data_IF_183117993389
#
_entry.id   IF_183117993389
#
_cell.length_a   1.000
_cell.length_b   1.000
_cell.length_c   1.000
_cell.angle_alpha   90.00
_cell.angle_beta   90.00
_cell.angle_gamma   90.00
#
_symmetry.space_group_name_H-M   'P 1'
#
loop_
_entity.id
_entity.type
_entity.pdbx_description
1 polymer ?
#
# COMPACT_ATOMS: atom_id res chain seq x y z
N UNK A 1 -37.85 -41.30 17.30
CA UNK A 1 -37.58 -40.79 17.86
C UNK A 1 -36.22 -40.15 17.41
N UNK A 2 -36.19 -39.08 16.59
CA UNK A 2 -35.46 -38.32 15.83
C UNK A 2 -35.19 -37.34 15.33
N UNK A 3 -35.80 -36.29 15.83
CA UNK A 3 -36.39 -35.16 15.72
C UNK A 3 -35.50 -33.91 16.54
N UNK A 4 -34.71 -34.10 17.39
CA UNK A 4 -33.80 -33.83 18.19
C UNK A 4 -32.62 -33.32 18.61
N UNK A 5 -32.08 -33.59 16.63
CA UNK A 5 -30.70 -32.40 16.67
C UNK A 5 -31.40 -31.52 15.31
N UNK A 6 -30.57 -30.55 15.84
CA UNK A 6 -31.20 -29.21 14.52
C UNK A 6 -31.05 -29.57 12.95
N UNK A 7 -32.04 -28.70 11.91
CA UNK A 7 -31.71 -29.30 10.73
C UNK A 7 -30.66 -28.98 10.25
N UNK A 8 -29.72 -30.15 9.66
CA UNK A 8 -28.20 -29.57 9.50
C UNK A 8 -28.46 -28.36 7.86
N UNK A 9 -27.90 -27.19 8.56
CA UNK A 9 -28.12 -25.90 7.45
C UNK A 9 -28.08 -26.66 5.87
N UNK A 10 -28.82 -25.89 5.36
CA UNK A 10 -28.67 -25.99 3.68
C UNK A 10 -27.46 -25.50 3.19
N UNK A 11 -27.00 -25.73 2.24
CA UNK A 11 -25.78 -24.91 1.75
C UNK A 11 -25.83 -23.18 1.44
N UNK A 12 -27.01 -22.88 1.21
CA UNK A 12 -27.68 -21.73 0.79
C UNK A 12 -27.32 -20.90 2.01
N UNK A 13 -28.06 -21.37 2.99
CA UNK A 13 -28.19 -21.12 4.81
C UNK A 13 -26.48 -20.50 4.83
N UNK A 14 -25.85 -21.35 4.75
CA UNK A 14 -24.05 -21.73 5.29
C UNK A 14 -23.69 -20.34 4.29
N UNK A 15 -24.17 -20.24 2.68
CA UNK A 15 -23.44 -18.85 2.11
C UNK A 15 -24.06 -17.55 2.61
N UNK A 16 -25.27 -17.91 2.89
CA UNK A 16 -25.81 -16.58 3.70
C UNK A 16 -25.59 -16.12 4.84
N UNK A 17 -25.22 -16.95 6.08
CA UNK A 17 -24.94 -16.87 7.16
C UNK A 17 -22.84 -16.52 6.88
N UNK A 18 -21.98 -17.33 6.44
CA UNK A 18 -20.88 -16.27 5.91
C UNK A 18 -20.61 -15.23 5.29
N UNK A 19 -21.25 -14.97 4.35
CA UNK A 19 -21.45 -14.01 4.12
C UNK A 19 -21.81 -12.53 5.01
N UNK A 20 -22.55 -12.70 5.96
CA UNK A 20 -23.05 -11.99 6.91
C UNK A 20 -22.20 -11.80 8.09
N UNK A 21 -21.37 -12.43 8.49
CA UNK A 21 -19.83 -12.61 9.21
C UNK A 21 -19.10 -11.96 8.52
N UNK A 22 -18.87 -12.01 7.42
CA UNK A 22 -18.31 -11.38 6.39
C UNK A 22 -18.46 -9.90 6.46
N UNK A 23 -19.27 -9.56 6.37
CA UNK A 23 -19.73 -8.75 6.17
C UNK A 23 -20.01 -7.68 7.66
N UNK A 24 -20.47 -8.75 8.40
CA UNK A 24 -19.54 -7.55 9.98
C UNK A 24 -18.01 -7.75 10.59
N UNK A 25 -17.29 -8.24 10.00
CA UNK A 25 -15.94 -8.51 9.87
C UNK A 25 -15.50 -7.22 9.05
N UNK A 26 -16.28 -7.15 8.20
CA UNK A 26 -15.74 -5.66 7.48
C UNK A 26 -15.74 -4.17 8.30
N UNK A 27 -16.91 -4.33 8.88
CA UNK A 27 -17.51 -3.16 9.81
C UNK A 27 -16.63 -3.06 11.08
N UNK A 28 -16.15 -4.41 11.34
CA UNK A 28 -15.21 -4.25 12.40
C UNK A 28 -13.71 -3.93 12.50
N UNK A 29 -13.46 -4.02 11.26
CA UNK A 29 -12.22 -3.43 10.48
C UNK A 29 -12.16 -2.23 10.09
N UNK A 30 -13.59 -1.94 9.87
CA UNK A 30 -13.15 -0.30 9.52
C UNK A 30 -13.38 0.76 10.36
N UNK A 31 -13.71 -0.30 11.64
CA UNK A 31 -13.51 0.57 13.38
C UNK A 31 -12.74 0.62 13.38
N UNK A 32 -12.09 -0.26 13.83
CA UNK A 32 -10.60 -0.19 13.98
C UNK A 32 -9.57 0.40 13.18
N UNK A 33 -9.59 0.59 12.03
CA UNK A 33 -9.04 1.37 11.21
C UNK A 33 -9.26 2.69 10.88
N UNK A 34 -10.50 3.60 11.82
CA UNK A 34 -10.70 4.35 12.39
C UNK A 34 -10.04 5.12 13.33
N UNK A 35 -10.03 3.96 14.58
CA UNK A 35 -9.42 4.25 15.62
C UNK A 35 -8.02 4.47 15.79
N UNK A 36 -7.67 3.54 14.42
CA UNK A 36 -5.88 3.73 14.31
C UNK A 36 -5.91 5.26 13.84
N UNK A 37 -6.30 5.53 12.87
CA UNK A 37 -6.14 7.04 12.23
C UNK A 37 -6.56 7.97 13.68
N UNK A 38 -7.27 7.77 14.41
CA UNK A 38 -7.69 8.72 15.51
C UNK A 38 -6.34 8.76 16.00
N UNK A 39 -5.84 7.79 16.68
CA UNK A 39 -4.93 6.99 17.53
C UNK A 39 -3.38 8.07 16.90
N UNK A 40 -3.12 7.78 15.50
CA UNK A 40 -1.93 8.55 14.88
C UNK A 40 -2.29 9.68 14.87
N UNK A 41 -3.16 10.63 14.77
CA UNK A 41 -2.81 11.83 15.06
C UNK A 41 -3.11 12.48 16.27
N UNK A 42 -2.87 11.62 17.36
CA UNK A 42 -2.88 11.73 18.66
C UNK A 42 -1.50 11.60 19.19
N UNK A 43 -0.98 10.69 18.33
CA UNK A 43 0.69 10.67 18.26
C UNK A 43 1.70 11.35 17.54
N UNK A 44 1.11 12.23 16.73
CA UNK A 44 1.84 13.34 15.82
C UNK A 44 1.25 13.93 17.03
N UNK A 45 0.66 14.64 17.23
CA UNK A 45 0.59 15.65 18.38
C UNK A 45 0.90 15.92 19.47
N UNK A 46 1.33 14.67 19.73
CA UNK A 46 2.43 14.48 21.18
C UNK A 46 4.28 14.08 20.42
N UNK A 47 4.11 13.47 19.42
CA UNK A 47 5.25 13.47 19.17
C UNK A 47 6.22 14.84 18.73
N UNK A 48 5.65 16.08 18.22
CA UNK A 48 5.33 17.61 17.97
C UNK A 48 5.67 18.03 19.17
N UNK A 49 4.83 18.04 20.53
CA UNK A 49 5.07 18.46 21.86
C UNK A 49 6.06 18.13 22.69
N UNK A 50 6.65 16.74 22.33
CA UNK A 50 7.67 16.16 22.93
C UNK A 50 8.90 17.10 22.76
N UNK A 51 8.78 17.22 21.39
CA UNK A 51 10.27 17.60 20.43
C UNK A 51 10.44 18.88 20.53
N UNK A 52 9.26 19.86 21.02
CA UNK A 52 9.63 21.05 21.28
C UNK A 52 10.09 21.05 23.07
N UNK A 53 10.05 19.86 23.20
CA UNK A 53 10.24 20.03 24.72
C UNK A 53 12.21 19.19 24.51
N UNK A 54 12.67 19.27 23.66
CA UNK A 54 14.29 18.49 23.42
C UNK A 54 13.83 17.36 23.99
N UNK A 55 13.18 16.40 23.73
CA UNK A 55 13.53 14.99 24.58
C UNK A 55 13.15 14.30 22.99
N UNK A 56 14.30 14.24 22.52
CA UNK A 56 14.85 13.55 21.10
C UNK A 56 15.02 11.92 21.18
N UNK A 57 15.16 10.96 22.74
CA UNK A 57 15.03 10.15 22.92
C UNK A 57 13.61 9.21 22.78
N UNK A 58 12.73 9.75 23.58
CA UNK A 58 11.62 9.93 23.40
C UNK A 58 10.85 10.46 21.81
N UNK A 59 11.17 11.28 21.18
CA UNK A 59 10.54 11.40 20.10
C UNK A 59 11.29 10.35 19.12
N UNK A 60 11.91 9.94 18.80
CA UNK A 60 12.66 8.30 18.38
C UNK A 60 11.39 7.44 18.56
N UNK A 61 11.33 6.82 19.79
CA UNK A 61 10.29 5.77 20.33
C UNK A 61 9.24 6.23 19.72
N UNK A 62 8.68 7.02 19.92
CA UNK A 62 7.07 7.76 19.21
C UNK A 62 6.92 8.00 17.91
N UNK A 63 8.25 7.84 17.19
CA UNK A 63 7.87 7.70 15.80
C UNK A 63 8.21 6.74 15.36
N UNK A 64 8.76 5.42 15.96
CA UNK A 64 8.61 4.29 15.73
C UNK A 64 7.16 3.19 15.48
N UNK A 65 6.64 4.19 16.84
CA UNK A 65 5.34 3.38 17.31
C UNK A 65 4.35 4.28 16.03
N UNK A 66 4.29 5.38 15.74
CA UNK A 66 3.73 5.96 14.18
C UNK A 66 3.95 4.88 13.31
N UNK A 67 4.80 4.80 12.71
CA UNK A 67 5.33 4.07 11.62
C UNK A 67 4.80 2.26 12.03
N UNK A 68 4.80 1.65 13.35
CA UNK A 68 3.94 0.63 13.41
C UNK A 68 2.31 0.82 13.01
N UNK A 69 1.86 1.88 13.93
CA UNK A 69 0.42 2.25 13.45
C UNK A 69 -0.03 2.69 12.29
N UNK A 70 0.99 2.95 11.04
CA UNK A 70 0.38 3.10 9.69
C UNK A 70 1.13 2.14 9.00
N UNK A 71 1.75 1.19 9.32
CA UNK A 71 1.39 -0.10 8.62
C UNK A 71 0.20 -0.64 9.02
N UNK A 72 0.00 -0.38 10.51
CA UNK A 72 -1.68 -1.66 11.05
C UNK A 72 -2.82 -0.71 9.97
N UNK A 73 -2.68 0.47 9.40
CA UNK A 73 -3.88 1.26 9.01
C UNK A 73 -3.55 0.73 7.70
N UNK A 74 -2.60 0.56 6.98
CA UNK A 74 -2.15 -0.15 5.23
C UNK A 74 -2.93 -1.53 5.38
N UNK A 75 -2.46 -2.32 6.78
CA UNK A 75 -2.64 -3.24 6.63
C UNK A 75 -4.03 -4.08 6.88
N UNK A 76 -4.87 -2.85 7.39
CA UNK A 76 -6.35 -3.26 7.24
C UNK A 76 -7.20 -2.67 6.27
N UNK A 77 -6.36 -2.01 5.09
CA UNK A 77 -6.75 -1.35 3.92
C UNK A 77 -6.84 -2.96 3.13
N UNK A 78 -5.69 -3.57 2.79
CA UNK A 78 -5.02 -5.11 2.63
C UNK A 78 -6.35 -5.97 2.80
N UNK A 79 -6.62 -5.95 4.26
CA UNK A 79 -7.42 -7.20 5.10
C UNK A 79 -8.75 -7.09 4.47
N UNK A 80 -9.29 -5.36 4.37
CA UNK A 80 -10.79 -5.28 4.22
C UNK A 80 -10.56 -4.91 2.42
N UNK A 81 -9.98 -5.28 1.92
CA UNK A 81 -9.72 -5.26 0.02
C UNK A 81 -10.26 -7.25 -0.16
N UNK A 82 -9.33 -7.56 0.66
CA UNK A 82 -9.39 -9.38 0.98
C UNK A 82 -10.28 -9.70 1.31
N UNK A 83 -11.57 -9.25 2.34
CA UNK A 83 -12.52 -9.55 2.58
C UNK A 83 -13.81 -9.10 1.10
N UNK A 84 -13.57 -7.94 1.27
CA UNK A 84 -14.35 -7.87 -0.11
C UNK A 84 -14.46 -8.54 -1.43
N UNK A 85 -13.03 -9.35 -1.78
CA UNK A 85 -12.91 -9.80 -2.70
C UNK A 85 -13.44 -11.53 -2.33
N UNK A 86 -13.58 -11.92 -1.36
CA UNK A 86 -13.94 -13.21 -0.77
C UNK A 86 -15.44 -12.85 -0.55
N UNK A 87 -16.54 -11.89 -0.23
CA UNK A 87 -17.67 -11.62 -0.23
C UNK A 87 -18.14 -11.70 -1.61
N UNK A 88 -17.39 -11.07 -2.39
CA UNK A 88 -17.76 -10.97 -4.25
C UNK A 88 -17.60 -12.45 -4.41
N UNK A 89 -16.77 -13.02 -4.61
CA UNK A 89 -16.54 -14.66 -4.98
C UNK A 89 -18.11 -15.56 -4.05
N UNK A 90 -18.58 -15.74 -2.65
CA UNK A 90 -19.61 -16.20 -2.14
C UNK A 90 -20.59 -15.57 -3.15
N UNK A 91 -20.62 -14.44 -3.28
CA UNK A 91 -21.91 -14.03 -3.65
C UNK A 91 -21.85 -14.39 -5.30
N UNK A 92 -20.94 -14.93 -6.20
CA UNK A 92 -20.69 -16.03 -7.09
C UNK A 92 -21.31 -16.96 -7.15
N UNK A 93 -20.52 -17.76 -6.17
CA UNK A 93 -21.25 -19.28 -5.76
C UNK A 93 -22.80 -18.90 -5.44
N UNK A 94 -23.53 -18.24 -4.88
CA UNK A 94 -24.55 -18.30 -4.75
C UNK A 94 -25.28 -18.31 -5.92
N UNK A 95 -25.03 -17.95 -7.00
CA UNK A 95 -25.37 -17.45 -8.66
C UNK A 95 -25.22 -18.59 -8.94
N UNK A 96 -24.16 -19.63 -9.12
CA UNK A 96 -23.63 -20.44 -9.51
C UNK A 96 -25.02 -21.45 -8.99
N UNK A 97 -24.47 -21.76 -7.66
CA UNK A 97 -25.93 -22.73 -6.94
C UNK A 97 -27.18 -22.61 -7.31
N UNK A 98 -27.68 -21.26 -7.54
CA UNK A 98 -29.42 -20.99 -7.88
C UNK A 98 -29.52 -21.11 -9.29
N UNK A 99 -28.44 -21.23 -10.53
CA UNK A 99 -28.49 -21.59 -11.52
C UNK A 99 -28.28 -23.77 -11.76
N UNK A 100 -27.58 -24.24 -10.98
CA UNK A 100 -27.19 -24.85 -10.55
C UNK A 100 -28.74 -26.07 -10.21
N UNK A 101 -29.32 -25.27 -9.08
CA UNK A 101 -30.81 -25.89 -8.71
C UNK A 101 -31.82 -25.30 -9.54
N UNK A 102 -31.93 -24.68 -10.75
CA UNK A 102 -32.42 -23.89 -11.78
C UNK A 102 -32.37 -25.25 -12.86
N UNK A 103 -31.35 -25.74 -12.59
CA UNK A 103 -30.66 -26.81 -13.89
C UNK A 103 -31.25 -28.28 -13.45
N UNK A 104 -31.36 -28.13 -12.55
CA UNK A 104 -31.88 -29.74 -11.82
C UNK A 104 -33.19 -29.71 -11.87
N UNK A 105 -33.82 -29.14 -11.68
CA UNK A 105 -35.57 -28.74 -11.98
C UNK A 105 -35.50 -29.13 -13.68
N UNK A 106 -34.79 -28.05 -14.66
CA UNK A 106 -34.86 -28.35 -16.26
C UNK A 106 -34.73 -30.13 -16.82
N UNK A 107 -33.46 -30.31 -15.92
CA UNK A 107 -32.74 -32.21 -16.12
C UNK A 107 -34.17 -32.86 -15.42
N UNK A 108 -34.67 -32.58 -14.40
CA UNK A 108 -36.08 -33.47 -14.05
C UNK A 108 -36.88 -33.54 -15.22
N UNK A 109 -37.37 -32.17 -15.41
CA UNK A 109 -38.56 -32.46 -16.24
C UNK A 109 -38.23 -32.75 -17.55
N UNK A 110 -37.10 -32.37 -18.13
CA UNK A 110 -36.74 -32.89 -19.54
C UNK A 110 -36.12 -34.65 -19.49
N UNK A 111 -36.10 -35.19 -17.91
CA UNK A 111 -35.74 -36.46 -17.86
C UNK A 111 -36.99 -37.19 -17.97
N UNK A 112 -38.37 -36.74 -17.07
CA UNK A 112 -39.51 -36.75 -17.13
C UNK A 112 -39.98 -36.86 -19.30
N UNK A 113 -39.41 -35.73 -19.73
CA UNK A 113 -40.18 -35.69 -21.17
C UNK A 113 -38.99 -36.37 -22.01
N UNK A 114 -37.77 -36.94 -22.25
CA UNK A 114 -37.03 -37.57 -22.80
C UNK A 114 -37.09 -39.15 -22.29
N UNK A 115 -38.08 -39.78 -20.83
CA UNK A 115 -38.59 -40.72 -21.14
C UNK A 115 -40.10 -40.71 -22.23
N UNK A 116 -40.50 -40.11 -22.86
CA UNK A 116 -41.04 -39.56 -24.00
C UNK A 116 -40.40 -39.37 -25.14
N UNK A 117 -39.12 -38.55 -25.20
CA UNK A 117 -38.33 -38.42 -26.66
C UNK A 117 -36.92 -38.15 -26.48
N UNK A 118 -36.25 -38.46 -27.18
CA UNK A 118 -34.70 -38.47 -28.13
C UNK A 118 -33.43 -38.47 -27.44
N UNK A 119 -32.51 -39.17 -26.94
CA UNK A 119 -30.97 -38.87 -26.69
C UNK A 119 -30.31 -38.03 -27.49
N UNK A 120 -30.10 -37.57 -28.36
CA UNK A 120 -28.56 -37.12 -29.23
C UNK A 120 -28.45 -35.40 -28.95
N UNK A 121 -29.64 -34.92 -28.21
CA UNK A 121 -29.53 -33.64 -27.94
C UNK A 121 -28.84 -33.39 -26.53
N UNK A 122 -29.32 -34.18 -25.46
CA UNK A 122 -28.81 -34.23 -24.28
C UNK A 122 -27.12 -34.21 -24.28
N UNK A 123 -26.16 -35.19 -25.30
CA UNK A 123 -25.04 -35.26 -25.52
C UNK A 123 -24.21 -33.84 -26.00
N UNK A 124 -24.99 -32.94 -26.78
CA UNK A 124 -24.35 -31.60 -26.92
C UNK A 124 -24.37 -30.64 -25.56
N UNK A 125 -25.70 -30.97 -24.89
CA UNK A 125 -25.70 -29.88 -24.08
C UNK A 125 -24.84 -30.19 -22.84
N UNK A 126 -24.42 -31.46 -22.42
CA UNK A 126 -23.26 -32.21 -21.28
C UNK A 126 -21.86 -31.62 -22.06
N UNK A 127 -21.61 -32.06 -23.40
CA UNK A 127 -20.75 -31.55 -23.77
C UNK A 127 -19.90 -29.78 -24.10
N UNK A 128 -21.54 -29.11 -24.17
CA UNK A 128 -21.18 -27.43 -24.39
C UNK A 128 -21.17 -26.84 -22.68
N UNK A 129 -21.79 -27.48 -21.82
CA UNK A 129 -21.55 -27.39 -20.27
C UNK A 129 -19.91 -27.63 -19.78
N UNK A 130 -19.52 -28.99 -20.49
CA UNK A 130 -18.35 -29.08 -19.99
C UNK A 130 -16.81 -28.11 -20.46
N UNK A 131 -17.51 -27.75 -21.62
CA UNK A 131 -16.70 -26.61 -22.36
C UNK A 131 -16.96 -24.94 -21.65
N UNK A 132 -17.65 -25.35 -21.30
CA UNK A 132 -17.98 -23.43 -20.72
C UNK A 132 -17.22 -23.30 -18.69
N UNK A 133 -17.52 -24.67 -18.45
CA UNK A 133 -16.90 -25.47 -17.38
C UNK A 133 -15.47 -25.18 -16.82
N UNK A 134 -14.82 -25.61 -17.91
CA UNK A 134 -13.36 -25.58 -18.14
C UNK A 134 -12.84 -24.47 -18.52
N UNK A 135 -13.47 -23.06 -19.72
CA UNK A 135 -13.46 -22.17 -19.79
C UNK A 135 -13.12 -21.29 -18.00
N UNK A 136 -14.20 -21.42 -17.83
CA UNK A 136 -14.82 -20.40 -16.09
C UNK A 136 -13.48 -21.32 -15.38
N UNK A 137 -12.73 -22.01 -15.47
CA UNK A 137 -11.78 -22.82 -14.44
C UNK A 137 -9.84 -22.34 -15.21
N UNK A 138 -10.13 -22.26 -16.13
CA UNK A 138 -9.49 -21.52 -16.99
C UNK A 138 -9.08 -19.75 -16.41
N UNK A 139 -10.45 -19.22 -16.88
CA UNK A 139 -10.04 -17.51 -16.46
C UNK A 139 -9.94 -17.55 -14.91
N UNK A 140 -10.58 -18.53 -14.10
CA UNK A 140 -10.66 -18.18 -12.55
C UNK A 140 -8.44 -18.55 -12.06
N UNK A 141 -7.76 -19.51 -13.13
CA UNK A 141 -6.42 -19.53 -13.05
C UNK A 141 -5.93 -18.33 -13.64
N UNK A 142 -6.34 -18.02 -14.58
CA UNK A 142 -5.04 -16.83 -14.76
C UNK A 142 -5.88 -15.39 -13.98
N UNK A 143 -6.79 -15.52 -13.39
CA UNK A 143 -6.62 -14.38 -12.36
C UNK A 143 -6.26 -14.44 -11.15
N UNK A 144 -6.24 -15.68 -10.25
CA UNK A 144 -5.20 -15.91 -9.49
C UNK A 144 -4.08 -15.53 -9.53
N UNK A 145 -3.49 -15.87 -10.55
CA UNK A 145 -2.01 -15.56 -11.21
C UNK A 145 -1.56 -14.30 -11.43
N UNK A 146 -2.39 -13.74 -12.07
CA UNK A 146 -2.63 -11.71 -12.13
C UNK A 146 -2.62 -11.25 -10.67
N UNK A 147 -3.28 -11.92 -9.59
CA UNK A 147 -3.59 -11.28 -8.49
C UNK A 147 -2.21 -11.90 -7.41
N UNK A 148 -1.53 -12.99 -7.73
CA UNK A 148 -0.66 -12.99 -7.19
C UNK A 148 0.90 -12.40 -7.34
N UNK A 149 0.81 -12.24 -8.56
CA UNK A 149 1.81 -11.27 -9.05
C UNK A 149 1.58 -9.54 -8.91
N UNK A 150 0.24 -9.33 -8.33
CA UNK A 150 0.03 -8.14 -8.34
C UNK A 150 0.37 -7.58 -6.34
N UNK A 151 0.35 -8.84 -5.83
CA UNK A 151 0.57 -8.89 -4.54
C UNK A 151 2.18 -9.30 -4.10
N UNK A 152 3.24 -9.74 -4.63
CA UNK A 152 4.48 -9.82 -4.51
C UNK A 152 5.69 -8.59 -4.74
N UNK A 153 4.29 -7.51 -4.66
CA UNK A 153 5.41 -6.44 -4.39
C UNK A 153 5.27 -5.39 -3.03
N UNK A 154 4.96 -6.40 -2.30
CA UNK A 154 4.68 -5.93 -0.37
C UNK A 154 6.45 -6.04 -0.23
N UNK A 155 7.43 -5.57 -0.61
CA UNK A 155 8.95 -5.71 -0.09
C UNK A 155 8.84 -4.80 1.36
N UNK A 156 8.96 -5.92 2.10
CA UNK A 156 9.15 -5.85 3.49
C UNK A 156 10.26 -4.39 3.76
N UNK A 157 9.36 -3.03 3.83
CA UNK A 157 10.05 -1.99 4.58
C UNK A 157 10.72 -2.57 5.70
N UNK A 158 12.08 -2.87 5.60
CA UNK A 158 12.87 -2.95 6.97
C UNK A 158 12.94 -2.00 7.53
N UNK A 159 12.30 -1.63 8.72
CA UNK A 159 12.29 -0.50 9.99
C UNK A 159 13.45 -0.21 9.78
N UNK A 160 14.20 0.80 8.92
CA UNK A 160 15.66 1.49 9.22
C UNK A 160 15.18 2.74 9.88
N UNK A 161 16.53 3.20 10.37
CA UNK A 161 16.39 4.60 10.83
C UNK A 161 16.32 5.79 10.06
N UNK A 162 16.34 5.23 8.64
CA UNK A 162 15.83 6.35 7.59
C UNK A 162 14.27 6.70 7.32
N UNK A 163 13.62 5.38 7.67
CA UNK A 163 12.09 5.97 7.86
C UNK A 163 12.00 6.38 9.33
N UNK A 164 12.22 6.71 10.24
CA UNK A 164 12.04 7.16 11.28
C UNK A 164 12.49 8.98 11.23
N UNK A 165 13.82 8.95 10.53
CA UNK A 165 14.05 10.59 9.77
C UNK A 165 13.55 11.17 8.95
N UNK A 166 12.48 9.91 7.69
CA UNK A 166 11.58 10.78 7.18
C UNK A 166 10.39 11.13 7.49
N UNK A 167 9.84 10.41 8.79
CA UNK A 167 8.51 10.57 9.21
C UNK A 167 8.85 11.79 10.15
N UNK A 168 9.97 11.85 10.87
CA UNK A 168 9.88 12.96 11.41
C UNK A 168 10.23 14.52 10.79
N UNK A 169 10.77 14.31 9.25
CA UNK A 169 10.38 15.58 8.35
C UNK A 169 9.26 15.42 7.84
N UNK A 170 8.71 14.43 7.55
CA UNK A 170 7.25 14.82 7.11
C UNK A 170 6.27 15.44 8.34
N UNK A 171 6.69 15.16 9.57
CA UNK A 171 5.61 15.92 10.34
C UNK A 171 6.05 17.48 10.70
N UNK A 172 7.21 18.29 10.23
CA UNK A 172 8.08 19.10 10.20
C UNK A 172 8.96 19.34 11.45
N UNK A 173 9.71 18.45 12.02
CA UNK A 173 10.59 18.60 13.28
C UNK A 173 11.75 18.52 12.34
N UNK A 174 11.68 19.77 11.89
CA UNK A 174 12.69 20.27 11.18
C UNK A 174 14.05 20.24 12.42
N UNK A 175 15.07 20.16 12.27
CA UNK A 175 16.00 20.10 13.47
C UNK A 175 16.53 21.81 13.34
N UNK A 176 15.46 22.74 13.07
CA UNK A 176 15.54 24.73 13.66
C UNK A 176 16.19 24.47 14.91
N UNK A 177 16.50 24.06 15.66
CA UNK A 177 16.91 24.12 16.91
C UNK A 177 18.68 23.85 17.27
N UNK A 178 19.16 23.33 15.61
CA UNK A 178 20.75 23.44 15.34
C UNK A 178 20.95 24.42 14.52
N UNK A 179 19.73 25.14 13.86
CA UNK A 179 20.14 26.60 13.78
C UNK A 179 20.10 27.84 13.93
N UNK A 180 19.28 27.39 15.22
CA UNK A 180 18.85 28.70 16.46
C UNK A 180 20.20 28.42 17.32
N UNK A 181 21.10 27.28 17.31
CA UNK A 181 22.35 27.48 18.29
C UNK A 181 23.31 27.57 17.71
N UNK A 182 23.81 28.47 16.16
CA UNK A 182 25.01 28.85 16.25
C UNK A 182 24.79 30.52 17.10
N UNK A 183 26.03 30.84 17.96
CA UNK A 183 26.43 31.64 18.35
C UNK A 183 26.98 32.85 17.41
N UNK A 184 26.50 33.83 16.40
CA UNK A 184 26.96 35.06 16.01
C UNK A 184 27.77 36.12 17.25
N UNK A 185 28.34 35.38 17.63
CA UNK A 185 28.96 36.11 19.42
C UNK A 185 30.10 35.68 19.34
N UNK A 186 31.09 36.26 18.02
CA UNK A 186 32.33 36.77 18.38
C UNK A 186 33.31 37.28 17.50
N UNK A 187 33.28 38.49 18.33
CA UNK A 187 33.95 40.13 18.40
C UNK A 187 34.33 40.84 17.04
N UNK A 188 33.62 42.20 16.83
CA UNK A 188 34.68 43.24 16.41
C UNK A 188 35.20 43.74 17.51
N UNK A 189 36.52 43.64 16.87
CA UNK A 189 37.67 45.19 17.07
C UNK A 189 38.61 45.39 16.30
N UNK A 190 38.75 46.83 16.00
CA UNK A 190 39.93 46.69 14.60
C UNK A 190 41.55 46.79 15.23
N UNK A 191 42.17 46.81 14.28
CA UNK A 191 43.49 46.93 14.60
C UNK A 191 44.54 47.79 13.39
N UNK A 192 44.61 48.66 13.31
CA UNK A 192 45.29 49.44 12.10
C UNK A 192 47.32 49.83 12.41
N UNK A 193 47.40 49.59 11.12
CA UNK A 193 48.83 49.82 10.84
C UNK A 193 50.41 48.98 11.11
N UNK A 194 50.74 48.62 9.92
CA UNK A 194 52.09 49.16 9.07
C UNK A 194 52.15 48.01 7.91
N UNK A 195 52.08 48.52 6.64
CA UNK A 195 52.94 48.92 5.38
C UNK A 195 53.72 49.30 5.85
N UNK A 196 55.20 49.12 4.29
CA UNK A 196 54.83 48.52 3.21
C UNK A 196 55.58 48.14 2.19
N UNK A 197 54.91 47.92 0.96
CA UNK A 197 56.04 47.46 -0.27
C UNK A 197 54.75 46.61 -1.58
N UNK A 198 55.03 47.94 -2.24
CA UNK A 198 55.03 47.75 -3.86
C UNK A 198 53.93 46.27 -4.54
N UNK A 199 52.79 46.64 -5.43
CA UNK A 199 53.14 48.16 -6.44
C UNK A 199 51.52 48.01 -7.22
N UNK A 200 51.05 48.73 -7.67
CA UNK A 200 49.83 49.46 -7.98
C UNK A 200 49.12 48.61 -9.20
N UNK A 201 47.83 49.00 -9.58
CA UNK A 201 46.98 48.42 -10.29
C UNK A 201 46.84 48.77 -11.81
N UNK A 202 45.94 49.00 -12.61
CA UNK A 202 44.52 49.25 -12.86
C UNK A 202 43.55 48.82 -13.27
N UNK A 203 42.19 49.31 -12.67
CA UNK A 203 41.08 48.81 -13.10
C UNK A 203 40.31 48.22 -14.71
N UNK A 204 38.99 47.50 -14.51
CA UNK A 204 38.32 47.40 -15.99
C UNK A 204 37.35 46.77 -16.10
N UNK A 205 36.22 47.22 -16.11
CA UNK A 205 34.57 46.57 -16.27
C UNK A 205 34.55 45.49 -17.40
N UNK A 206 33.51 44.89 -17.15
CA UNK A 206 32.88 44.16 -18.42
C UNK A 206 33.79 43.39 -19.49
N UNK A 207 32.99 41.94 -19.28
CA UNK A 207 32.63 40.62 -20.24
C UNK A 207 34.04 40.30 -20.48
N UNK A 208 33.75 38.85 -20.05
CA UNK A 208 34.18 37.86 -21.27
C UNK A 208 33.53 36.50 -20.72
N UNK A 209 32.84 35.74 -21.30
CA UNK A 209 32.24 34.48 -21.10
C UNK A 209 33.00 33.67 -21.99
N UNK A 210 34.73 33.51 -21.05
CA UNK A 210 35.85 33.07 -22.26
C UNK A 210 36.40 32.00 -21.30
N UNK A 211 36.19 32.16 -19.68
CA UNK A 211 36.96 31.77 -19.05
C UNK A 211 36.48 30.47 -18.64
N UNK A 212 35.42 29.89 -18.21
CA UNK A 212 34.54 28.70 -18.13
C UNK A 212 34.92 27.70 -19.13
N UNK A 213 34.93 28.13 -20.51
CA UNK A 213 35.40 26.90 -21.61
C UNK A 213 36.62 26.52 -21.36
N UNK A 214 37.72 27.20 -21.09
CA UNK A 214 39.17 26.67 -21.31
C UNK A 214 38.76 26.06 -20.00
N UNK A 215 38.36 25.94 -18.93
CA UNK A 215 38.57 25.05 -17.88
C UNK A 215 37.46 23.50 -17.77
N UNK A 216 36.21 24.08 -19.03
CA UNK A 216 35.90 22.58 -19.24
C UNK A 216 36.49 22.06 -20.25
N UNK A 217 37.31 22.51 -21.08
CA UNK A 217 37.73 21.95 -22.35
C UNK A 217 39.14 21.07 -21.68
N UNK A 218 39.77 21.38 -20.74
CA UNK A 218 41.38 20.47 -20.16
C UNK A 218 40.41 19.60 -19.24
N UNK A 219 39.22 19.39 -18.77
CA UNK A 219 38.58 18.60 -18.08
C UNK A 219 37.98 17.69 -19.06
N UNK A 220 37.68 18.16 -20.50
CA UNK A 220 37.43 16.87 -21.14
C UNK A 220 38.50 16.36 -21.90
N UNK A 221 39.75 17.08 -22.09
CA UNK A 221 40.63 16.26 -22.40
C UNK A 221 41.54 15.31 -21.83
N UNK A 222 41.22 15.09 -20.29
CA UNK A 222 41.92 14.64 -19.43
C UNK A 222 40.86 13.21 -19.25
N UNK A 223 39.55 13.15 -19.85
CA UNK A 223 38.75 12.09 -19.71
C UNK A 223 39.22 11.32 -21.14
N UNK A 224 39.30 12.08 -22.20
CA UNK A 224 39.72 11.32 -23.26
C UNK A 224 41.05 10.67 -23.40
N UNK A 225 41.91 11.04 -22.18
CA UNK A 225 43.27 10.01 -22.31
C UNK A 225 43.08 9.14 -21.34
N UNK A 226 42.08 8.35 -20.43
CA UNK A 226 41.76 7.42 -20.31
C UNK A 226 41.31 6.37 -21.01
#
# INVERSE_FOLDING_TARGET
MSFLFGKKKTPAELLRENKRMLDKSIREIERERQNLQTQEKKLIAEIKKTAKQGQMSAVKVMAKDLIRTRHQITKFYGLKSQLQGVSLRIQTLKSTQAMADAMKGVTKAMSQMNKQLNLPALQKIMREFELQNEKMEFTSELIDDAFEEAFEGDEEEEETEELVSQVLDEIGIDLDQQLVRAPANSTAAPVETSAPGRVAQPTGASGDDAGIDSDLQARLDNLRRL
#
